data_IF_571309666635
#
_entry.id   IF_571309666635
#
_cell.length_a   1.000
_cell.length_b   1.000
_cell.length_c   1.000
_cell.angle_alpha   90.00
_cell.angle_beta   90.00
_cell.angle_gamma   90.00
#
_symmetry.space_group_name_H-M   'P 1'
#
loop_
_entity.id
_entity.type
_entity.pdbx_description
1 polymer ?
#
# COMPACT_ATOMS: atom_id res chain seq x y z
N UNK A 1 -13.76 -3.26 15.27
CA UNK A 1 -12.64 -2.24 14.12
C UNK A 1 -11.39 -3.25 13.58
N UNK A 2 -11.15 -3.36 12.40
CA UNK A 2 -10.39 -3.54 11.80
C UNK A 2 -9.30 -2.81 11.77
N UNK A 3 -7.97 -3.39 11.61
CA UNK A 3 -7.14 -2.65 10.55
C UNK A 3 -6.14 -3.68 9.83
N UNK A 4 -6.31 -2.73 8.35
CA UNK A 4 -5.08 -3.38 7.50
C UNK A 4 -3.67 -2.56 7.59
N UNK A 5 -2.95 -3.60 7.52
CA UNK A 5 -1.42 -2.74 7.85
C UNK A 5 -0.34 -3.53 6.78
N UNK A 6 0.99 -2.84 6.56
CA UNK A 6 1.94 -3.57 5.76
C UNK A 6 2.95 -2.44 5.89
N UNK A 7 3.97 -2.52 5.26
CA UNK A 7 5.23 -1.93 4.63
C UNK A 7 4.79 -1.36 3.46
N UNK A 8 5.73 -0.32 3.18
CA UNK A 8 5.88 0.47 1.78
C UNK A 8 7.60 0.74 1.94
N UNK A 9 8.18 0.82 0.37
CA UNK A 9 9.42 1.29 0.05
C UNK A 9 9.26 2.13 -1.01
N UNK A 10 10.88 2.73 -1.20
CA UNK A 10 10.97 3.89 -2.30
C UNK A 10 12.16 4.40 -2.14
N UNK A 11 13.50 3.14 -2.38
CA UNK A 11 14.64 3.20 -1.81
C UNK A 11 15.26 4.69 -2.17
N UNK A 12 15.94 5.02 -1.33
CA UNK A 12 16.77 6.62 -1.45
C UNK A 12 15.50 8.16 -1.90
N UNK A 13 14.70 7.58 -1.80
CA UNK A 13 12.97 8.78 -2.01
C UNK A 13 12.57 8.82 -0.82
N UNK A 14 12.35 7.46 0.18
CA UNK A 14 11.48 7.39 0.61
C UNK A 14 10.21 7.87 0.32
N UNK A 15 8.88 7.11 1.26
CA UNK A 15 7.49 7.04 0.78
C UNK A 15 7.04 8.27 1.42
N UNK A 16 5.60 9.07 0.97
CA UNK A 16 4.63 10.21 1.16
C UNK A 16 3.63 9.45 1.55
N UNK A 17 3.11 8.91 0.54
CA UNK A 17 1.57 8.18 1.28
C UNK A 17 1.63 6.51 0.85
N UNK A 18 0.69 6.08 1.37
CA UNK A 18 0.18 4.71 1.16
C UNK A 18 -1.40 5.04 1.42
N UNK A 19 -1.93 4.01 0.21
CA UNK A 19 -3.32 4.36 -0.11
C UNK A 19 -3.86 3.09 0.00
N UNK A 20 -5.64 2.89 0.15
CA UNK A 20 -5.85 1.34 0.18
C UNK A 20 -7.21 1.11 0.08
N UNK A 21 -7.88 0.61 -1.50
CA UNK A 21 -8.74 0.26 -1.96
C UNK A 21 -9.42 -0.53 -1.36
N UNK A 22 -10.67 -0.45 -0.52
CA UNK A 22 -11.22 -1.96 -0.01
C UNK A 22 -12.45 -2.13 -1.46
N UNK A 23 -12.98 -3.45 -1.66
CA UNK A 23 -14.09 -3.95 -2.93
C UNK A 23 -14.15 -2.87 -4.12
N UNK A 24 -12.70 -2.61 -4.36
CA UNK A 24 -12.54 -1.56 -5.79
C UNK A 24 -13.29 -0.14 -4.86
N UNK A 25 -13.28 0.33 -4.33
CA UNK A 25 -13.60 1.47 -3.54
C UNK A 25 -12.82 2.20 -3.88
N UNK A 26 -13.27 3.79 -3.49
CA UNK A 26 -12.34 5.04 -3.45
C UNK A 26 -10.75 4.61 -2.92
N UNK A 27 -9.70 4.97 -3.10
CA UNK A 27 -8.32 4.85 -2.58
C UNK A 27 -8.82 6.12 -1.01
N UNK A 28 -8.24 5.59 -0.28
CA UNK A 28 -8.35 6.12 1.31
C UNK A 28 -6.95 6.18 1.72
N UNK A 29 -6.03 7.51 2.71
CA UNK A 29 -4.95 7.39 3.20
C UNK A 29 -5.01 6.95 4.22
N UNK A 30 -3.79 6.11 4.08
CA UNK A 30 -3.29 5.33 5.27
C UNK A 30 -2.56 6.23 6.48
N UNK A 31 -2.51 6.29 7.95
CA UNK A 31 -1.43 6.12 8.30
C UNK A 31 -0.21 5.75 8.17
N UNK A 32 1.22 6.66 8.34
CA UNK A 32 2.11 6.09 8.52
C UNK A 32 2.76 5.92 9.51
N UNK A 33 3.70 5.21 9.87
CA UNK A 33 4.61 5.14 10.98
C UNK A 33 6.07 6.06 10.90
N UNK A 34 6.51 6.51 11.81
CA UNK A 34 8.13 7.07 11.97
C UNK A 34 9.25 6.22 11.15
N UNK A 35 9.78 7.00 10.56
CA UNK A 35 10.75 6.48 9.90
C UNK A 35 12.51 7.00 10.12
N UNK A 36 13.58 5.99 10.24
CA UNK A 36 14.55 6.60 11.09
C UNK A 36 15.27 7.49 9.62
N UNK A 37 15.17 7.21 8.69
CA UNK A 37 15.47 7.66 7.53
C UNK A 37 14.96 7.31 5.73
N UNK A 38 14.78 7.74 4.54
CA UNK A 38 14.43 7.89 3.46
C UNK A 38 14.83 5.94 2.78
N UNK A 39 16.11 5.68 3.39
CA UNK A 39 16.33 4.61 3.47
C UNK A 39 15.76 3.08 3.80
N UNK A 40 14.98 3.50 4.98
CA UNK A 40 13.69 2.54 5.47
C UNK A 40 12.98 2.22 4.89
N UNK A 41 12.00 1.02 5.13
CA UNK A 41 10.74 0.70 4.89
C UNK A 41 9.74 1.34 6.09
N UNK A 42 8.76 2.12 5.45
CA UNK A 42 7.74 2.45 6.55
C UNK A 42 6.57 1.28 6.53
N UNK A 43 6.35 1.15 8.16
CA UNK A 43 5.13 0.74 8.36
C UNK A 43 3.72 1.52 7.91
N UNK A 44 2.41 1.15 8.05
CA UNK A 44 1.55 2.16 7.48
C UNK A 44 0.53 0.91 8.32
N UNK A 45 -0.64 1.57 8.55
CA UNK A 45 -2.03 1.07 9.12
C UNK A 45 -3.11 1.83 8.53
N UNK A 46 -4.04 0.98 7.88
CA UNK A 46 -5.79 1.91 7.88
C UNK A 46 -6.21 1.19 8.47
N UNK A 47 -7.03 2.09 9.54
CA UNK A 47 -8.23 1.38 10.37
C UNK A 47 -9.68 1.57 9.42
N UNK A 48 -10.10 0.21 9.79
CA UNK A 48 -11.50 0.20 8.83
C UNK A 48 -12.81 -0.40 10.21
N UNK A 49 -13.68 -0.08 9.46
CA UNK A 49 -15.49 -0.45 9.89
C UNK A 49 -15.64 -1.43 9.08
N UNK A 50 -15.03 -3.04 8.97
CA UNK A 50 -14.91 -3.99 8.49
C UNK A 50 -16.58 -4.33 8.22
N UNK A 51 -17.43 -4.57 7.47
CA UNK A 51 -18.54 -5.41 7.26
C UNK A 51 -18.36 -7.03 7.10
N UNK A 52 -19.36 -7.97 8.02
CA UNK A 52 -19.41 -9.56 7.60
C UNK A 52 -19.02 -9.84 6.37
N UNK A 53 -18.31 -10.83 5.79
CA UNK A 53 -18.04 -11.85 4.45
C UNK A 53 -16.62 -11.30 3.67
N UNK A 54 -16.88 -11.51 2.67
CA UNK A 54 -15.45 -11.65 1.41
C UNK A 54 -15.33 -9.94 1.07
N UNK A 55 -13.92 -9.74 0.80
CA UNK A 55 -13.38 -8.52 0.78
C UNK A 55 -11.59 -8.74 0.35
N UNK A 56 -12.44 -7.91 -0.44
CA UNK A 56 -10.76 -7.60 -1.44
C UNK A 56 -9.99 -5.98 -0.60
N UNK A 57 -8.92 -6.22 -0.75
CA UNK A 57 -7.79 -4.81 -0.39
C UNK A 57 -6.58 -4.94 -1.59
N UNK A 58 -6.53 -3.72 -2.28
CA UNK A 58 -5.44 -3.24 -2.98
C UNK A 58 -4.85 -2.08 -2.02
N UNK A 59 -3.27 -2.04 -1.95
CA UNK A 59 -2.40 -0.92 -1.81
C UNK A 59 -1.72 -0.33 -2.78
N UNK A 60 -1.64 0.87 -2.63
CA UNK A 60 -0.54 1.72 -3.84
C UNK A 60 0.35 2.83 -2.71
N UNK A 61 1.45 3.14 -3.44
CA UNK A 61 2.58 3.65 -2.63
C UNK A 61 2.70 5.12 -3.22
N UNK A 62 2.92 6.31 -2.72
CA UNK A 62 3.42 7.31 -3.20
C UNK A 62 4.61 7.40 -3.06
N UNK A 63 6.02 8.27 -3.83
CA UNK A 63 7.01 8.45 -2.98
C UNK A 63 7.07 9.83 -2.68
N UNK A 64 8.26 10.63 -2.08
CA UNK A 64 8.46 12.06 -2.07
C UNK A 64 8.45 12.27 -2.96
N UNK A 65 8.94 12.04 -4.31
CA UNK A 65 9.16 12.87 -5.46
C UNK A 65 7.82 13.08 -5.98
N UNK A 66 6.37 12.10 -5.64
CA UNK A 66 5.13 12.05 -6.11
C UNK A 66 5.13 11.20 -6.98
N UNK A 67 5.49 10.30 -7.41
CA UNK A 67 5.76 9.02 -8.20
C UNK A 67 4.67 8.34 -7.30
N UNK A 68 3.51 8.07 -8.52
CA UNK A 68 2.67 6.98 -8.20
C UNK A 68 2.98 5.37 -8.32
N UNK A 69 3.05 4.31 -7.62
CA UNK A 69 3.38 3.02 -7.87
C UNK A 69 2.28 3.11 -9.13
N UNK A 70 3.23 2.17 -10.08
CA UNK A 70 3.04 1.45 -11.49
C UNK A 70 1.98 0.73 -11.17
N UNK A 71 0.75 0.87 -11.51
CA UNK A 71 -0.28 -0.24 -11.46
C UNK A 71 -0.66 -1.19 -12.50
N UNK A 72 0.06 -1.22 -13.74
CA UNK A 72 0.01 -2.12 -14.53
C UNK A 72 1.15 -3.54 -14.30
N UNK A 73 1.02 -4.68 -14.23
CA UNK A 73 1.56 -5.37 -13.99
C UNK A 73 2.77 -6.52 -14.81
N UNK A 74 3.98 -6.40 -13.89
CA UNK A 74 5.08 -6.86 -14.81
C UNK A 74 5.55 -7.93 -13.98
N UNK A 75 6.24 -9.23 -15.06
CA UNK A 75 7.16 -9.92 -14.55
C UNK A 75 8.24 -9.38 -13.49
N UNK A 76 8.75 -10.14 -12.45
CA UNK A 76 9.74 -10.21 -11.76
C UNK A 76 11.12 -9.80 -12.42
N UNK A 77 11.93 -10.05 -13.46
CA UNK A 77 12.79 -9.74 -14.47
C UNK A 77 12.62 -9.07 -15.44
N UNK A 78 13.45 -8.36 -15.76
CA UNK A 78 15.06 -8.08 -15.08
C UNK A 78 14.74 -7.06 -13.75
N UNK A 79 13.64 -5.95 -13.83
CA UNK A 79 13.41 -4.90 -12.98
C UNK A 79 12.66 -4.78 -11.81
N UNK A 80 12.38 -6.18 -11.49
CA UNK A 80 11.37 -6.00 -10.22
C UNK A 80 10.11 -6.11 -11.15
N UNK A 81 8.83 -6.91 -9.74
CA UNK A 81 7.33 -6.48 -10.48
C UNK A 81 6.87 -5.40 -9.82
N UNK A 82 6.33 -5.13 -11.02
CA UNK A 82 5.45 -3.74 -10.78
C UNK A 82 4.05 -4.47 -10.80
N UNK A 83 3.04 -3.24 -10.62
CA UNK A 83 1.23 -3.72 -10.10
C UNK A 83 1.14 -3.54 -8.61
N UNK A 84 -0.23 -3.91 -8.56
CA UNK A 84 -0.78 -3.64 -7.27
C UNK A 84 -0.63 -4.99 -5.84
N UNK A 85 -0.35 -5.14 -5.07
CA UNK A 85 -0.76 -6.10 -4.19
C UNK A 85 -1.83 -5.88 -4.06
N UNK A 86 -2.37 -7.15 -3.94
CA UNK A 86 -3.69 -7.08 -4.26
C UNK A 86 -4.00 -8.67 -3.13
N UNK A 87 -5.08 -8.45 -2.01
CA UNK A 87 -5.36 -9.87 -1.30
C UNK A 87 -7.05 -9.78 -0.89
N UNK A 88 -7.46 -10.90 -0.89
CA UNK A 88 -8.83 -11.59 -0.83
C UNK A 88 -8.56 -11.83 0.69
N UNK A 89 -9.93 -11.71 1.37
CA UNK A 89 -9.96 -12.13 2.92
C UNK A 89 -11.68 -12.17 3.29
N UNK A 90 -11.90 -12.84 4.20
CA UNK A 90 -12.73 -13.00 4.79
C UNK A 90 -13.24 -12.45 6.44
N UNK A 91 -14.13 -11.76 6.98
CA UNK A 91 -14.58 -10.82 7.83
C UNK A 91 -15.34 -12.00 8.64
#
# INVERSE_FOLDING_TARGET
MFALGGVAWSPSIGVSAVEVSIDNGPWQAAELGSVASEHTWVQWRYVWSATAGDHTARVRATDQQGNAQVTANQAPAPNGATGLHQISFSV
#
